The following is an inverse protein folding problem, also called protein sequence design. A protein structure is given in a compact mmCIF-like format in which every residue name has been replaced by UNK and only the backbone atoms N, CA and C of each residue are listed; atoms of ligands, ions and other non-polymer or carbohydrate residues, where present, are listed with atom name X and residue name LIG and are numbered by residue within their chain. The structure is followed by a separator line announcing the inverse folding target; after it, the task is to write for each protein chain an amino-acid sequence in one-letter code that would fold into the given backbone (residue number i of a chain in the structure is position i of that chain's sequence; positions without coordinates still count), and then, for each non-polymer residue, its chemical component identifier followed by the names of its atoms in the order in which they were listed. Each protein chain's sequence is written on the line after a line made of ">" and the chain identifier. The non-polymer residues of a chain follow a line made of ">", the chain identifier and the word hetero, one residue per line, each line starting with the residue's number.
data_IF_642621046478
#
_entry.id   IF_642621046478
#
_cell.length_a   1.000
_cell.length_b   1.000
_cell.length_c   1.000
_cell.angle_alpha   90.00
_cell.angle_beta   90.00
_cell.angle_gamma   90.00
#
_symmetry.space_group_name_H-M   'P 1'
#
loop_
_entity.id
_entity.type
_entity.pdbx_description
1 polymer ?
#
# COMPACT_ATOMS: atom_id res chain seq x y z
N UNK A 1 -10.61 -0.98 -6.48
CA UNK A 1 -9.52 -0.59 -5.09
C UNK A 1 -8.00 -0.94 -5.31
N UNK A 2 -7.04 -0.09 -5.11
CA UNK A 2 -5.69 -0.09 -5.43
C UNK A 2 -5.13 -0.91 -4.05
N UNK A 3 -4.43 -2.07 -4.29
CA UNK A 3 -3.63 -2.99 -3.03
C UNK A 3 -1.79 -2.70 -3.22
N UNK A 4 -1.43 -1.84 -2.59
CA UNK A 4 0.24 -1.80 -2.60
C UNK A 4 1.00 -2.78 -1.58
N UNK A 5 0.80 -3.95 -2.02
CA UNK A 5 1.42 -5.10 -1.25
C UNK A 5 3.22 -5.28 -1.62
N UNK A 6 4.05 -4.92 -0.57
CA UNK A 6 5.14 -5.06 -0.59
C UNK A 6 6.04 -6.63 -0.49
N UNK A 7 4.97 -7.28 0.30
CA UNK A 7 5.18 -8.39 0.76
C UNK A 7 4.93 -9.56 0.37
N UNK A 8 3.87 -9.80 -0.59
CA UNK A 8 3.23 -10.67 -1.25
C UNK A 8 3.10 -10.56 -2.83
N UNK A 9 2.94 -11.58 -3.32
CA UNK A 9 3.24 -12.05 -4.73
C UNK A 9 1.28 -11.43 -5.20
N UNK A 10 1.21 -11.35 -6.10
CA UNK A 10 -0.47 -10.98 -6.71
C UNK A 10 -1.49 -12.16 -6.34
N UNK A 11 -0.46 -13.22 -6.45
CA UNK A 11 -1.44 -14.54 -6.26
C UNK A 11 -1.47 -14.58 -4.98
N UNK A 12 -0.90 -14.23 -3.98
CA UNK A 12 -0.78 -14.49 -2.48
C UNK A 12 -2.14 -13.12 -1.97
N UNK A 13 -1.92 -11.89 -2.85
CA UNK A 13 -3.08 -10.92 -2.47
C UNK A 13 -4.36 -11.75 -2.66
N UNK A 14 -4.58 -12.26 -3.53
CA UNK A 14 -5.94 -12.88 -4.91
C UNK A 14 -6.23 -13.55 -3.85
N UNK A 15 -5.19 -14.76 -3.29
CA UNK A 15 -5.74 -15.95 -2.13
C UNK A 15 -5.89 -15.39 -0.85
N UNK A 16 -5.69 -14.22 -0.43
CA UNK A 16 -6.27 -13.76 0.64
C UNK A 16 -7.67 -13.13 0.19
N UNK A 17 -7.68 -12.38 -0.45
CA UNK A 17 -8.96 -11.71 -0.88
C UNK A 17 -9.96 -13.08 -0.87
N UNK A 18 -9.53 -13.91 -1.37
CA UNK A 18 -10.89 -14.69 -1.50
C UNK A 18 -10.98 -15.57 -0.64
N UNK A 19 -9.94 -15.75 0.93
CA UNK A 19 -10.40 -16.69 1.70
C UNK A 19 -11.14 -15.29 2.93
N UNK A 20 -10.24 -14.09 2.63
CA UNK A 20 -11.44 -13.20 3.27
C UNK A 20 -12.94 -13.22 3.19
N UNK A 21 -13.34 -14.13 2.10
CA UNK A 21 -14.83 -13.46 1.80
C UNK A 21 -15.24 -12.14 1.34
N UNK A 22 -14.40 -11.35 1.03
CA UNK A 22 -14.26 -10.06 0.62
C UNK A 22 -14.73 -9.96 -1.10
N UNK A 23 -15.41 -9.52 -1.66
CA UNK A 23 -15.83 -9.50 -2.86
C UNK A 23 -14.53 -9.10 -3.76
N UNK A 24 -13.59 -9.43 -4.49
CA UNK A 24 -12.72 -9.09 -5.28
C UNK A 24 -13.31 -7.63 -5.60
N UNK A 25 -11.85 -6.67 -5.23
CA UNK A 25 -12.08 -5.22 -6.05
C UNK A 25 -12.59 -5.20 -7.36
N UNK A 26 -13.02 -4.37 -8.29
CA UNK A 26 -13.23 -4.56 -9.20
C UNK A 26 -11.69 -4.31 -10.47
N UNK A 27 -11.13 -4.02 -9.91
CA UNK A 27 -9.80 -3.79 -9.47
C UNK A 27 -8.86 -4.15 -8.74
N UNK A 28 -8.05 -4.59 -9.11
CA UNK A 28 -6.73 -5.00 -7.93
C UNK A 28 -5.38 -4.62 -8.69
N UNK A 29 -4.53 -3.69 -7.99
CA UNK A 29 -3.09 -3.63 -8.50
C UNK A 29 -1.83 -3.78 -7.47
N UNK A 30 -1.05 -4.56 -7.85
CA UNK A 30 -0.28 -5.43 -6.97
C UNK A 30 1.57 -4.81 -7.53
N UNK A 31 2.13 -4.35 -6.21
CA UNK A 31 3.49 -4.09 -5.95
C UNK A 31 4.47 -5.00 -5.78
N UNK A 32 4.34 -5.98 -7.02
CA UNK A 32 5.16 -7.14 -6.24
C UNK A 32 7.05 -6.64 -6.39
N UNK A 33 8.00 -7.05 -5.25
CA UNK A 33 9.36 -6.68 -5.33
C UNK A 33 9.86 -8.53 -5.29
N UNK A 34 10.65 -8.47 -6.48
CA UNK A 34 11.93 -9.50 -6.76
C UNK A 34 12.10 -9.42 -8.29
N UNK A 35 13.27 -10.31 -8.39
CA UNK A 35 14.15 -10.21 -9.81
C UNK A 35 12.95 -10.60 -11.35
N UNK A 36 11.80 -10.77 -10.76
CA UNK A 36 10.53 -10.55 -11.93
C UNK A 36 10.30 -8.97 -12.00
N UNK A 37 11.03 -8.02 -12.27
CA UNK A 37 10.61 -6.33 -12.52
C UNK A 37 10.20 -6.71 -14.26
N UNK A 38 8.52 -6.92 -13.98
CA UNK A 38 8.56 -7.46 -15.40
C UNK A 38 6.80 -6.83 -15.42
N UNK A 39 6.35 -5.15 -16.02
CA UNK A 39 5.22 -4.51 -16.66
C UNK A 39 4.38 -5.44 -17.32
N UNK A 40 3.03 -6.03 -16.68
CA UNK A 40 1.81 -6.52 -17.22
C UNK A 40 1.98 -7.85 -17.07
N UNK A 41 1.98 -8.60 -16.27
CA UNK A 41 1.14 -9.52 -16.36
C UNK A 41 -0.17 -9.59 -15.77
N UNK A 42 -1.24 -9.44 -16.78
CA UNK A 42 -2.93 -9.64 -16.06
C UNK A 42 -2.64 -11.39 -15.43
N UNK A 43 -2.96 -11.32 -14.14
CA UNK A 43 -3.23 -12.31 -13.23
C UNK A 43 -4.75 -12.66 -13.00
N UNK A 44 -5.35 -13.27 -13.97
CA UNK A 44 -6.84 -13.22 -14.29
C UNK A 44 -7.34 -12.07 -13.99
N UNK A 45 -7.26 -11.52 -15.62
CA UNK A 45 -7.63 -9.78 -15.38
C UNK A 45 -7.90 -9.36 -14.76
N UNK A 46 -6.69 -9.19 -13.69
CA UNK A 46 -6.07 -7.91 -12.45
C UNK A 46 -4.57 -7.52 -12.92
N UNK A 47 -4.93 -6.20 -13.09
CA UNK A 47 -3.31 -5.67 -13.87
C UNK A 47 -2.51 -5.54 -12.66
N UNK A 48 -1.48 -6.03 -12.85
CA UNK A 48 -0.71 -6.18 -11.81
C UNK A 48 0.71 -5.30 -12.84
N UNK A 49 1.32 -4.73 -11.41
CA UNK A 49 2.84 -3.38 -11.79
C UNK A 49 3.54 -3.72 -10.62
N UNK A 50 4.70 -4.40 -11.16
CA UNK A 50 5.71 -4.97 -10.65
C UNK A 50 6.97 -4.17 -10.39
N UNK A 51 7.60 -4.03 -9.37
CA UNK A 51 8.35 -2.78 -9.02
C UNK A 51 9.67 -3.25 -9.03
N UNK A 52 10.72 -3.00 -9.04
CA UNK A 52 12.06 -3.65 -8.94
C UNK A 52 12.42 -4.06 -7.53
N UNK A 53 12.28 -2.85 -6.94
CA UNK A 53 12.61 -3.16 -5.04
C UNK A 53 11.92 -1.97 -4.25
N UNK A 54 11.76 -2.49 -3.00
CA UNK A 54 10.91 -1.41 -1.90
C UNK A 54 11.70 -0.68 -1.70
N UNK A 55 13.02 -0.29 -2.05
CA UNK A 55 13.84 1.09 -2.24
C UNK A 55 13.62 2.13 -3.81
N UNK A 56 12.87 1.44 -4.29
CA UNK A 56 12.70 2.29 -5.60
C UNK A 56 11.61 2.84 -5.36
N UNK A 57 11.61 3.85 -4.87
CA UNK A 57 10.23 4.77 -4.22
C UNK A 57 10.04 5.78 -5.40
N UNK A 58 10.48 5.09 -6.87
CA UNK A 58 10.31 6.21 -7.93
C UNK A 58 9.19 5.42 -8.23
N UNK A 59 9.97 4.25 -9.03
CA UNK A 59 8.96 2.77 -9.13
C UNK A 59 7.48 3.07 -8.84
N UNK A 60 7.54 3.12 -7.23
CA UNK A 60 6.17 3.18 -6.71
C UNK A 60 5.46 3.73 -6.34
N UNK A 61 6.21 5.00 -6.56
CA UNK A 61 4.87 6.44 -7.14
C UNK A 61 4.58 6.43 -8.33
N UNK A 62 5.33 5.90 -9.28
CA UNK A 62 4.37 5.91 -10.93
C UNK A 62 3.52 4.79 -10.69
N UNK A 63 3.83 3.53 -10.40
CA UNK A 63 2.91 2.67 -10.83
C UNK A 63 1.36 2.98 -9.87
N UNK A 64 2.36 4.08 -8.66
CA UNK A 64 0.44 4.35 -7.86
C UNK A 64 -0.12 5.36 -8.48
N UNK A 65 0.61 6.26 -9.10
CA UNK A 65 0.09 7.26 -10.70
C UNK A 65 -0.95 6.88 -11.57
N UNK A 66 -0.08 5.99 -12.16
CA UNK A 66 -0.80 5.11 -13.28
C UNK A 66 -2.03 4.42 -12.77
N UNK A 67 -2.12 3.71 -11.95
CA UNK A 67 -3.13 2.70 -11.02
C UNK A 67 -4.04 3.99 -10.51
N UNK A 68 -3.56 5.08 -10.28
CA UNK A 68 -4.52 6.62 -9.80
C UNK A 68 -5.18 6.93 -11.04
N UNK A 69 -4.75 7.46 -12.37
CA UNK A 69 -5.07 7.81 -13.82
C UNK A 69 -6.18 6.93 -14.14
N UNK A 70 -5.77 5.34 -14.10
CA UNK A 70 -6.86 4.36 -15.00
C UNK A 70 -8.06 4.49 -14.04
N UNK A 71 -8.19 5.36 -12.92
CA UNK A 71 -9.41 4.87 -12.18
C UNK A 71 -9.77 6.52 -11.78
N UNK A 72 -9.75 7.32 -12.14
CA UNK A 72 -10.00 8.76 -12.15
C UNK A 72 -11.29 9.10 -12.59
N UNK A 73 -12.59 8.23 -12.79
CA UNK A 73 -13.70 8.36 -13.27
C UNK A 73 -14.35 7.34 -12.16
N UNK A 74 -13.87 6.67 -11.60
CA UNK A 74 -14.41 5.69 -10.47
C UNK A 74 -15.31 6.70 -9.26
N UNK A 75 -16.61 6.74 -9.19
CA UNK A 75 -17.46 7.25 -7.74
C UNK A 75 -16.37 7.22 -6.03
N UNK A 76 -15.99 6.19 -6.10
CA UNK A 76 -15.03 6.13 -4.93
C UNK A 76 -13.61 5.25 -4.98
N UNK A 77 -12.72 5.39 -4.78
CA UNK A 77 -11.31 5.00 -4.99
C UNK A 77 -10.84 4.69 -3.55
N UNK A 78 -10.74 2.87 -3.13
CA UNK A 78 -9.87 2.78 -1.87
C UNK A 78 -8.59 2.50 -1.81
N UNK A 79 -8.10 2.67 -1.43
CA UNK A 79 -6.39 2.43 -1.29
C UNK A 79 -5.95 1.61 -0.05
N UNK A 80 -5.10 0.24 -0.47
CA UNK A 80 -4.11 -0.27 0.82
C UNK A 80 -3.04 -0.32 0.42
N UNK A 81 -2.40 -0.13 1.78
CA UNK A 81 -1.06 -0.63 1.47
C UNK A 81 -0.89 -1.16 3.15
N UNK A 82 -0.15 -2.45 2.22
CA UNK A 82 0.03 -3.64 3.39
C UNK A 82 1.02 -3.62 4.48
N UNK A 83 2.11 -3.30 3.89
CA UNK A 83 3.25 -3.51 4.54
C UNK A 83 4.31 -1.71 4.43
N UNK A 84 3.43 -0.99 5.58
CA UNK A 84 4.69 0.31 5.62
C UNK A 84 6.01 -0.43 6.63
N UNK A 85 6.00 -1.12 7.20
CA UNK A 85 6.95 -2.18 8.12
C UNK A 85 8.24 -2.83 6.80
N UNK A 86 7.60 -3.29 5.91
CA UNK A 86 8.39 -3.67 4.63
C UNK A 86 9.13 -2.65 4.20
N UNK A 87 8.38 -1.13 4.04
CA UNK A 87 9.36 0.01 3.37
C UNK A 87 10.34 0.14 4.56
N UNK A 88 10.43 0.52 5.80
CA UNK A 88 10.96 0.88 6.97
C UNK A 88 11.94 -0.17 6.74
N UNK A 89 12.17 -1.26 6.40
CA UNK A 89 13.39 -2.37 6.17
C UNK A 89 14.39 -2.30 5.45
N UNK A 90 14.11 -1.29 4.02
CA UNK A 90 14.79 -1.25 3.00
C UNK A 90 15.11 0.37 2.81
N UNK A 91 14.54 1.11 3.94
CA UNK A 91 14.71 2.85 3.63
C UNK A 91 15.04 3.46 4.82
N UNK A 92 15.08 4.40 5.25
CA UNK A 92 15.13 5.25 6.48
C UNK A 92 13.94 5.56 6.77
N UNK A 93 13.61 5.75 7.78
CA UNK A 93 12.43 6.80 8.25
C UNK A 93 12.42 8.09 8.05
N UNK A 94 13.43 8.58 7.70
CA UNK A 94 13.07 10.24 6.95
C UNK A 94 12.57 9.81 5.81
N UNK A 95 13.16 9.13 5.04
CA UNK A 95 13.04 8.62 3.88
C UNK A 95 11.84 8.16 3.61
N UNK A 96 11.43 7.03 4.11
CA UNK A 96 9.94 6.21 4.06
C UNK A 96 8.91 7.45 4.40
N UNK A 97 8.59 8.26 5.52
CA UNK A 97 7.89 9.35 6.05
C UNK A 97 7.72 10.52 4.63
N UNK A 98 8.72 11.01 4.25
CA UNK A 98 8.87 11.95 2.98
C UNK A 98 8.17 11.49 1.61
N UNK A 99 8.54 10.00 1.22
CA UNK A 99 7.58 9.43 0.75
C UNK A 99 6.43 9.08 0.72
N UNK A 100 5.58 8.55 1.92
CA UNK A 100 4.51 8.30 2.32
C UNK A 100 3.26 9.94 2.48
N UNK A 101 4.22 10.87 3.23
CA UNK A 101 3.55 11.99 3.08
C UNK A 101 3.24 13.00 1.61
N UNK A 102 4.06 12.00 0.93
CA UNK A 102 4.06 12.45 -0.70
C UNK A 102 2.43 11.98 -1.17
N UNK A 103 2.69 10.63 -1.05
CA UNK A 103 1.31 9.81 -1.48
C UNK A 103 0.67 9.66 -0.90
N UNK A 104 0.16 10.18 0.38
CA UNK A 104 -0.85 10.49 1.09
C UNK A 104 -1.73 11.99 0.90
N UNK A 105 -0.64 12.78 0.16
CA UNK A 105 -1.02 13.73 -0.41
C UNK A 105 -2.01 13.99 -1.57
N UNK A 106 -1.16 13.27 -2.32
CA UNK A 106 -1.69 12.66 -3.96
C UNK A 106 -3.02 12.19 -3.49
N UNK A 107 -3.26 10.86 -2.39
CA UNK A 107 -4.73 10.22 -2.34
C UNK A 107 -5.56 11.62 -1.84
N UNK A 108 -5.42 11.79 -1.44
CA UNK A 108 -6.40 13.53 -0.41
C UNK A 108 -6.51 14.00 -2.12
N UNK A 109 -5.36 14.12 -2.57
CA UNK A 109 -6.25 15.66 -3.47
C UNK A 109 -6.91 14.39 -4.81
N UNK A 110 -7.11 13.38 -5.11
CA UNK A 110 -8.12 12.47 -5.24
C UNK A 110 -9.24 11.81 -4.64
N UNK A 111 -9.27 12.87 -3.86
CA UNK A 111 -10.58 11.94 -2.85
C UNK A 111 -10.14 10.13 -2.42
N UNK A 112 -9.52 10.10 -2.52
CA UNK A 112 -9.35 8.90 -2.27
C UNK A 112 -9.21 8.65 -0.45
N UNK A 113 -9.96 7.32 -0.11
CA UNK A 113 -9.86 6.54 1.46
C UNK A 113 -8.12 5.75 1.46
N UNK A 114 -7.93 5.66 2.12
CA UNK A 114 -6.61 4.92 2.35
C UNK A 114 -5.98 4.41 3.46
N UNK A 115 -5.97 3.18 3.59
CA UNK A 115 -5.43 2.50 4.96
C UNK A 115 -3.87 1.84 4.97
N UNK A 116 -2.89 2.34 5.60
CA UNK A 116 -1.59 1.77 5.49
C UNK A 116 -1.31 0.43 7.13
N UNK A 117 -1.09 -0.03 6.78
CA UNK A 117 -1.09 -1.33 7.69
C UNK A 117 1.00 -0.76 8.46
N UNK A 118 0.96 -0.76 9.42
CA UNK A 118 2.14 -1.32 10.01
C UNK A 118 2.20 -2.03 11.56
N UNK A 119 3.32 -2.74 11.35
CA UNK A 119 3.39 -3.63 12.82
C UNK A 119 4.32 -2.96 13.64
N UNK A 120 3.93 -2.83 15.07
CA UNK A 120 4.28 -1.85 16.01
C UNK A 120 5.29 -2.59 16.52
N UNK A 121 5.25 -4.10 16.36
CA UNK A 121 6.50 -4.49 17.26
C UNK A 121 7.84 -5.03 16.81
N UNK A 122 7.58 -4.10 15.20
CA UNK A 122 9.20 -4.26 14.56
C UNK A 122 9.63 -3.11 14.43
N UNK A 123 9.16 -1.74 15.15
CA UNK A 123 9.54 -0.46 14.92
C UNK A 123 9.31 0.08 16.79
N UNK A 124 10.58 0.95 16.74
CA UNK A 124 10.35 1.91 18.22
C UNK A 124 9.36 2.65 18.14
N UNK A 125 8.75 3.26 19.30
CA UNK A 125 7.52 4.26 19.65
C UNK A 125 7.97 5.68 18.35
N UNK A 126 9.09 6.17 18.97
CA UNK A 126 9.66 7.31 17.78
C UNK A 126 9.99 7.24 16.15
N UNK A 127 10.03 6.30 15.99
CA UNK A 127 10.01 5.53 14.43
C UNK A 127 8.02 5.73 14.14
N UNK A 128 7.62 5.00 14.84
CA UNK A 128 5.92 5.04 14.75
C UNK A 128 5.32 6.17 15.11
N UNK A 129 5.76 6.76 15.89
CA UNK A 129 5.05 8.49 15.94
C UNK A 129 5.56 9.38 14.96
N UNK A 130 6.54 9.03 13.99
CA UNK A 130 7.56 9.81 12.65
C UNK A 130 6.43 9.57 11.92
N UNK A 131 5.97 8.15 11.63
CA UNK A 131 5.37 7.89 10.57
C UNK A 131 3.46 7.79 10.91
N UNK A 132 2.84 8.31 12.00
CA UNK A 132 1.91 8.46 12.45
C UNK A 132 1.93 10.16 11.77
N UNK A 133 2.55 11.02 11.68
CA UNK A 133 2.70 12.01 11.37
C UNK A 133 2.19 12.03 10.04
N UNK A 134 2.37 11.43 8.95
CA UNK A 134 2.08 11.77 7.57
C UNK A 134 0.45 11.12 7.11
N UNK A 135 -0.46 10.34 8.55
CA UNK A 135 -1.64 10.12 8.31
C UNK A 135 -2.75 10.91 9.12
N UNK A 136 -4.05 10.67 8.35
CA UNK A 136 -5.03 11.67 8.99
C UNK A 136 -5.64 10.63 10.43
N UNK A 137 -5.30 9.70 11.07
CA UNK A 137 -5.59 8.97 12.31
C UNK A 137 -4.67 7.65 12.10
N UNK A 138 -4.81 6.90 13.44
CA UNK A 138 -4.10 5.77 13.67
C UNK A 138 -5.51 4.69 14.37
N UNK A 139 -5.22 3.31 13.56
CA UNK A 139 -5.83 2.37 14.10
C UNK A 139 -4.75 1.08 15.02
N UNK A 140 -5.13 1.21 16.33
CA UNK A 140 -4.51 0.27 17.21
C UNK A 140 -5.12 -1.10 17.47
N UNK A 141 -4.80 -2.17 17.34
CA UNK A 141 -4.97 -3.51 17.49
C UNK A 141 -4.85 -4.17 19.01
N UNK A 142 -5.79 -3.71 19.90
CA UNK A 142 -5.79 -3.86 20.85
C UNK A 142 -6.54 -5.55 21.41
N UNK A 143 -5.75 -6.70 21.54
CA UNK A 143 -6.76 -7.85 21.43
C UNK A 143 -7.20 -8.40 20.19
N UNK A 144 -8.24 -7.90 20.23
CA UNK A 144 -9.47 -8.54 19.10
C UNK A 144 -10.45 -7.22 18.44
N UNK A 145 -10.08 -6.06 19.29
CA UNK A 145 -10.37 -4.65 19.02
C UNK A 145 -9.43 -3.60 18.50
N UNK A 146 -9.90 -3.08 17.59
CA UNK A 146 -9.61 -1.69 17.02
C UNK A 146 -9.92 -0.27 17.46
N UNK A 147 -8.96 0.45 18.06
CA UNK A 147 -9.35 1.48 18.81
C UNK A 147 -8.96 2.69 17.99
N UNK A 148 -9.32 3.24 17.86
CA UNK A 148 -8.76 4.92 17.34
C UNK A 148 -8.02 5.88 18.38
N UNK A 149 -6.42 6.36 17.97
CA UNK A 149 -5.19 6.45 18.79
C UNK A 149 -5.45 8.16 18.61
#
# INVERSE_FOLDING_TARGET
>A
MIELSLAMTAADCRERWASDGATLPVSLAVVEIGPRAGTGSDVDDVPVDCVASADDLTGIGIALTTALESWASADELLVRFDSVSVLLQHVDTATAFQFLHTVVGRLRGVGARSWFYLDPSLHDEQTIATMAAAFDGRLCRVGETWRRD
#
